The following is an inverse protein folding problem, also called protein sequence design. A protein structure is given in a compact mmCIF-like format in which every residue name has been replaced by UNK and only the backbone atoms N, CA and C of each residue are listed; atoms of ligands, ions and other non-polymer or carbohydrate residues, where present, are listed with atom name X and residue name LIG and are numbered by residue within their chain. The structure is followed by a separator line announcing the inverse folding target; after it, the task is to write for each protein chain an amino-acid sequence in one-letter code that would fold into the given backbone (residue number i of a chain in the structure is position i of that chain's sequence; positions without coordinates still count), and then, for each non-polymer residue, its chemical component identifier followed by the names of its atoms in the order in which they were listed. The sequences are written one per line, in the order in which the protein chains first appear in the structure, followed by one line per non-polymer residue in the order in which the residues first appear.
data_IF_742351020432
#
_entry.id   IF_742351020432
#
_cell.length_a   1.000
_cell.length_b   1.000
_cell.length_c   1.000
_cell.angle_alpha   90.00
_cell.angle_beta   90.00
_cell.angle_gamma   90.00
#
_symmetry.space_group_name_H-M   'P 1'
#
loop_
_entity.id
_entity.type
_entity.pdbx_description
1 polymer ?
#
# COMPACT_ATOMS: atom_id res chain seq x y z
N UNK A 1 -3.15 18.21 -15.62
CA UNK A 1 -2.78 17.87 -15.43
C UNK A 1 -2.73 17.49 -14.62
N UNK A 2 -2.81 17.08 -14.70
CA UNK A 2 -2.86 16.01 -14.03
C UNK A 2 -2.28 15.78 -13.22
N UNK A 3 -2.15 16.29 -12.67
CA UNK A 3 -1.61 15.51 -11.79
C UNK A 3 -1.73 15.41 -10.63
N UNK A 4 -1.97 14.70 -10.48
CA UNK A 4 -2.00 14.33 -9.36
C UNK A 4 -1.19 14.41 -8.36
N UNK A 5 -1.15 14.32 -7.76
CA UNK A 5 -0.68 14.36 -7.37
C UNK A 5 -1.36 14.02 -5.78
N UNK A 6 -0.22 13.21 -4.92
CA UNK A 6 -1.24 12.92 -3.75
C UNK A 6 0.39 13.82 -3.22
N UNK A 7 -0.51 14.58 -2.34
CA UNK A 7 0.23 14.95 -1.62
C UNK A 7 1.13 14.28 -0.06
N UNK A 8 1.70 14.93 0.33
CA UNK A 8 2.62 14.34 1.37
C UNK A 8 1.76 13.64 2.59
N UNK A 9 1.19 14.11 2.94
CA UNK A 9 -0.23 13.58 3.99
C UNK A 9 -0.55 12.23 3.33
N UNK A 10 -0.99 12.39 2.51
CA UNK A 10 -1.30 11.11 2.03
C UNK A 10 -0.47 10.33 1.64
N UNK A 11 0.33 10.38 1.11
CA UNK A 11 1.83 9.03 0.53
C UNK A 11 2.03 8.95 2.25
N UNK A 12 2.32 9.74 3.44
CA UNK A 12 2.55 9.02 4.14
C UNK A 12 1.69 8.47 5.06
N UNK A 13 0.20 8.15 4.95
CA UNK A 13 -0.49 7.38 5.47
C UNK A 13 -0.63 6.24 4.48
N UNK A 14 -0.24 6.34 3.41
CA UNK A 14 -0.11 4.55 2.31
C UNK A 14 1.06 4.32 3.14
N UNK A 15 2.08 4.75 3.34
CA UNK A 15 3.49 4.00 3.80
C UNK A 15 2.49 3.80 5.46
N UNK A 16 2.02 4.33 5.77
CA UNK A 16 2.15 3.76 7.77
C UNK A 16 0.95 2.62 7.26
N UNK A 17 0.21 2.50 6.40
CA UNK A 17 -0.87 1.45 6.02
C UNK A 17 -0.26 0.70 5.77
N UNK A 18 1.14 0.35 4.73
CA UNK A 18 1.69 -0.60 4.16
C UNK A 18 2.73 -1.02 5.47
N UNK A 19 3.05 -0.43 6.57
CA UNK A 19 4.36 -0.55 7.41
C UNK A 19 4.17 -1.90 8.20
N UNK A 20 2.71 -2.43 8.25
CA UNK A 20 2.61 -3.56 9.15
C UNK A 20 2.74 -4.53 8.35
N UNK A 21 3.48 -5.61 8.97
CA UNK A 21 3.87 -6.95 8.06
C UNK A 21 2.62 -7.75 7.97
N UNK A 22 1.13 -7.80 8.39
CA UNK A 22 0.33 -8.25 8.12
C UNK A 22 0.09 -8.09 7.04
N UNK A 23 -0.57 -5.97 7.21
CA UNK A 23 -1.17 -5.61 6.00
C UNK A 23 -0.50 -6.02 4.92
N UNK A 24 0.72 -5.36 4.73
CA UNK A 24 1.71 -5.61 3.99
C UNK A 24 1.31 -7.35 2.73
N UNK A 25 1.91 -8.16 3.60
CA UNK A 25 1.36 -10.03 3.43
C UNK A 25 -0.18 -9.89 2.59
N UNK A 26 -0.90 -8.65 3.19
CA UNK A 26 -2.38 -8.95 2.92
C UNK A 26 -2.42 -8.27 1.80
N UNK A 27 -1.87 -7.53 1.56
CA UNK A 27 -1.82 -6.57 -0.23
C UNK A 27 -0.75 -7.62 -1.23
N UNK A 28 0.51 -7.88 -0.83
CA UNK A 28 0.56 -9.44 -1.94
C UNK A 28 0.01 -10.33 -2.22
N UNK A 29 -0.78 -10.69 -1.22
CA UNK A 29 -1.73 -11.51 -1.39
C UNK A 29 -2.90 -11.68 -1.99
N UNK A 30 -3.22 -10.44 -1.83
CA UNK A 30 -4.76 -9.55 -2.96
C UNK A 30 -4.07 -9.79 -4.15
N UNK A 31 -2.82 -9.00 -3.83
CA UNK A 31 -2.34 -8.52 -5.69
C UNK A 31 -1.77 -9.88 -6.48
N UNK A 32 -1.77 -11.20 -5.87
CA UNK A 32 -1.63 -12.29 -6.67
C UNK A 32 -2.81 -12.81 -6.75
N UNK A 33 -3.96 -12.78 -5.83
CA UNK A 33 -5.45 -13.30 -6.59
C UNK A 33 -6.03 -12.26 -7.10
N UNK A 34 -5.97 -11.76 -7.48
CA UNK A 34 -6.53 -10.37 -8.25
C UNK A 34 -7.60 -9.59 -7.15
N UNK A 35 -8.54 -10.49 -6.85
CA UNK A 35 -9.69 -10.09 -5.89
C UNK A 35 -9.86 -11.20 -5.09
N UNK A 36 -10.00 -10.72 -3.94
CA UNK A 36 -10.52 -11.87 -2.95
C UNK A 36 -11.68 -11.74 -2.16
N UNK A 37 -12.82 -12.45 -1.34
CA UNK A 37 -13.81 -11.44 -0.25
C UNK A 37 -13.51 -11.53 1.11
N UNK A 38 -13.96 -10.90 1.44
CA UNK A 38 -13.62 -10.73 3.02
C UNK A 38 -13.44 -11.79 3.57
N UNK A 39 -14.27 -12.79 3.65
CA UNK A 39 -14.16 -14.23 4.45
C UNK A 39 -13.25 -14.73 3.73
N UNK A 40 -12.53 -15.00 2.78
CA UNK A 40 -11.48 -15.65 2.31
C UNK A 40 -9.89 -15.20 2.79
N UNK A 41 -10.39 -13.26 2.55
CA UNK A 41 -9.17 -13.31 3.15
C UNK A 41 -8.99 -13.87 5.02
N UNK A 42 -9.81 -13.57 5.40
CA UNK A 42 -9.99 -13.91 6.85
C UNK A 42 -8.99 -15.65 7.04
N UNK A 43 -9.40 -16.29 6.10
CA UNK A 43 -9.26 -17.89 6.20
C UNK A 43 -7.81 -17.88 5.71
N UNK A 44 -7.35 -17.12 5.11
CA UNK A 44 -6.13 -17.17 4.40
C UNK A 44 -4.60 -17.05 5.49
N UNK A 45 -5.48 -15.84 6.40
CA UNK A 45 -4.38 -15.39 7.15
C UNK A 45 -4.66 -15.81 8.75
N UNK A 46 -5.46 -16.77 8.87
CA UNK A 46 -6.10 -16.96 10.39
C UNK A 46 -6.03 -16.48 11.52
N UNK A 47 -6.72 -15.04 11.03
CA UNK A 47 -6.97 -14.33 12.04
C UNK A 47 -8.69 -14.21 11.81
N UNK A 48 -8.93 -13.31 13.38
CA UNK A 48 -10.15 -13.69 13.41
C UNK A 48 -10.93 -12.29 12.75
N UNK A 49 -12.05 -12.50 12.09
CA UNK A 49 -12.39 -11.38 11.46
C UNK A 49 -12.41 -10.20 11.67
N UNK A 50 -12.55 -9.88 13.45
CA UNK A 50 -12.29 -8.57 13.77
C UNK A 50 -11.07 -7.61 13.15
N UNK A 51 -10.25 -8.32 13.23
CA UNK A 51 -8.79 -8.27 12.87
C UNK A 51 -8.86 -8.00 11.94
N UNK A 52 -9.42 -8.63 10.66
CA UNK A 52 -9.13 -8.93 9.53
C UNK A 52 -9.68 -7.28 8.57
N UNK A 53 -10.93 -6.62 9.54
CA UNK A 53 -11.85 -5.94 9.22
C UNK A 53 -10.97 -4.59 9.37
N UNK A 54 -10.06 -4.74 10.81
CA UNK A 54 -9.44 -3.77 11.40
C UNK A 54 -8.09 -3.17 10.18
N UNK A 55 -7.60 -4.24 9.75
CA UNK A 55 -6.52 -4.35 8.88
C UNK A 55 -7.30 -3.59 7.56
N UNK A 56 -8.17 -4.21 6.60
CA UNK A 56 -9.16 -3.75 5.55
C UNK A 56 -9.20 -2.36 5.67
N UNK A 57 -9.82 -1.95 6.84
CA UNK A 57 -10.35 -0.18 7.19
C UNK A 57 -9.11 0.50 6.79
N UNK A 58 -8.08 -0.08 7.83
CA UNK A 58 -6.99 0.82 7.28
C UNK A 58 -6.63 1.16 6.04
N UNK A 59 -6.26 -0.43 5.20
CA UNK A 59 -5.93 -0.29 4.04
C UNK A 59 -6.52 0.76 2.90
N UNK A 60 -7.70 0.81 3.27
CA UNK A 60 -9.11 1.04 2.66
C UNK A 60 -9.33 2.49 2.41
N UNK A 61 -9.18 3.36 3.99
CA UNK A 61 -8.63 4.59 3.97
C UNK A 61 -7.46 4.72 3.89
N UNK A 62 -6.57 4.49 3.18
CA UNK A 62 -5.32 5.18 3.22
C UNK A 62 -5.59 5.11 1.58
N UNK A 63 -6.55 4.21 0.65
CA UNK A 63 -6.37 4.06 -0.84
C UNK A 63 -5.80 2.93 -1.43
N UNK A 64 -5.03 2.43 -0.60
CA UNK A 64 -4.42 1.10 -1.42
C UNK A 64 -4.86 0.10 -1.22
N UNK A 65 -6.89 -0.39 -1.06
CA UNK A 65 -7.66 -1.02 -1.41
C UNK A 65 -9.11 -0.45 -2.01
N UNK A 66 -9.56 -1.01 -3.37
CA UNK A 66 -10.64 -1.27 -3.74
C UNK A 66 -11.68 -2.25 -3.35
N UNK A 67 -12.92 -1.46 -2.82
CA UNK A 67 -14.19 -2.37 -2.07
C UNK A 67 -14.75 -2.26 -3.26
N UNK A 68 -15.55 -3.32 -3.74
CA UNK A 68 -16.83 -3.72 -4.59
C UNK A 68 -17.57 -4.55 -3.91
N UNK A 69 -19.17 -4.12 -3.58
CA UNK A 69 -19.77 -5.09 -3.53
C UNK A 69 -20.87 -5.58 -4.35
N UNK A 70 -21.08 -6.80 -4.00
CA UNK A 70 -21.98 -7.45 -5.02
C UNK A 70 -22.90 -8.34 -3.98
N UNK A 71 -24.18 -7.46 -4.00
CA UNK A 71 -25.11 -8.36 -3.01
C UNK A 71 -24.99 -8.24 -1.23
N UNK A 72 -24.56 -9.24 -1.03
CA UNK A 72 -24.35 -9.05 0.41
C UNK A 72 -22.69 -9.46 0.39
N UNK A 73 -22.06 -9.56 -0.22
CA UNK A 73 -20.58 -9.62 -0.43
C UNK A 73 -19.78 -8.70 -0.47
N UNK A 74 -18.73 -8.30 0.13
CA UNK A 74 -17.43 -7.78 0.02
C UNK A 74 -16.52 -8.33 -0.47
N UNK A 75 -15.79 -7.58 -1.82
CA UNK A 75 -14.75 -8.15 -2.17
C UNK A 75 -13.34 -6.82 -2.07
N UNK A 76 -12.10 -7.19 -2.47
CA UNK A 76 -11.08 -6.35 -1.85
C UNK A 76 -10.62 -6.69 -2.85
N UNK A 77 -9.78 -5.92 -3.43
CA UNK A 77 -8.95 -5.70 -4.49
C UNK A 77 -7.65 -4.28 -4.39
N UNK A 78 -6.39 -5.02 -4.93
CA UNK A 78 -5.22 -3.76 -4.53
C UNK A 78 -5.62 -2.62 -5.70
N UNK A 79 -5.54 -1.01 -5.21
CA UNK A 79 -5.67 0.28 -6.25
C UNK A 79 -4.17 0.26 -6.44
N UNK A 80 -4.18 -0.70 -8.01
CA UNK A 80 -2.12 -0.50 -8.51
C UNK A 80 -2.16 0.66 -8.92
N UNK A 81 -3.15 1.35 -9.07
CA UNK A 81 -3.04 3.29 -9.61
C UNK A 81 -2.26 3.66 -8.90
N UNK A 82 -2.96 3.52 -7.53
CA UNK A 82 -2.28 4.44 -6.45
C UNK A 82 -0.86 3.93 -6.28
N UNK A 83 -0.54 2.55 -6.39
CA UNK A 83 0.97 2.37 -5.80
C UNK A 83 1.46 2.87 -6.27
N UNK A 84 1.33 2.88 -8.00
CA UNK A 84 2.47 2.68 -9.18
C UNK A 84 2.25 4.56 -9.16
N UNK A 85 1.53 5.09 -8.49
CA UNK A 85 1.57 6.72 -8.49
C UNK A 85 3.01 6.73 -7.28
N UNK A 86 2.35 6.45 -6.15
CA UNK A 86 2.66 6.71 -4.67
C UNK A 86 4.78 6.16 -5.46
N UNK A 87 5.05 5.43 -5.67
CA UNK A 87 6.31 4.78 -6.51
C UNK A 87 6.87 5.82 -7.15
N UNK A 88 6.16 6.32 -8.33
CA UNK A 88 6.79 7.40 -8.61
C UNK A 88 6.83 8.62 -8.05
N UNK A 89 6.19 8.83 -7.12
CA UNK A 89 6.21 10.14 -6.74
C UNK A 89 7.38 10.45 -5.67
N UNK A 90 7.36 9.09 -5.07
CA UNK A 90 7.97 8.85 -3.22
C UNK A 90 9.43 9.64 -3.41
N UNK A 91 10.35 9.45 -4.33
CA UNK A 91 11.86 9.48 -4.38
C UNK A 91 11.85 11.38 -4.44
N UNK A 92 10.92 11.71 -5.82
CA UNK A 92 11.32 13.44 -5.83
C UNK A 92 11.13 13.90 -4.45
N UNK A 93 9.81 12.80 -3.52
CA UNK A 93 9.64 13.75 -2.56
C UNK A 93 10.41 13.78 -0.91
N UNK A 94 11.25 12.47 -1.29
CA UNK A 94 11.99 11.83 0.21
C UNK A 94 13.43 13.09 -0.27
N UNK A 95 14.01 13.13 -1.43
CA UNK A 95 15.33 14.18 -1.93
C UNK A 95 14.83 15.47 -2.43
N UNK A 96 13.91 16.03 -2.00
CA UNK A 96 13.79 17.43 -1.96
C UNK A 96 13.90 18.11 -3.39
N UNK A 97 13.25 17.36 -4.35
CA UNK A 97 12.64 17.81 -5.60
C UNK A 97 14.08 17.63 -6.84
N UNK A 98 14.26 16.56 -6.53
CA UNK A 98 15.47 16.15 -7.26
C UNK A 98 16.47 16.28 -7.90
N UNK A 99 17.25 17.26 -7.36
CA UNK A 99 18.24 17.40 -7.58
C UNK A 99 19.38 16.18 -7.76
N UNK A 100 19.64 15.20 -8.03
CA UNK A 100 20.32 14.65 -7.86
C UNK A 100 20.88 14.66 -7.63
N UNK A 101 21.55 14.32 -7.19
CA UNK A 101 22.39 14.80 -6.88
C UNK A 101 23.21 13.20 -7.24
N UNK A 102 24.21 12.87 -6.68
CA UNK A 102 25.16 12.28 -7.50
C UNK A 102 24.81 10.80 -6.38
N UNK A 103 24.95 10.42 -7.20
CA UNK A 103 24.36 9.26 -6.95
C UNK A 103 25.37 8.39 -6.30
N UNK A 104 26.46 8.44 -6.29
CA UNK A 104 27.34 8.15 -5.86
C UNK A 104 26.79 7.38 -4.72
N UNK A 105 26.69 7.90 -4.04
CA UNK A 105 26.45 7.49 -2.66
C UNK A 105 25.64 6.40 -2.70
N UNK A 106 25.07 6.34 -3.38
CA UNK A 106 24.17 5.52 -2.74
C UNK A 106 24.88 4.13 -2.53
N UNK A 107 25.88 3.82 -2.72
CA UNK A 107 26.16 2.82 -2.41
C UNK A 107 26.56 3.00 -1.47
N UNK A 108 25.91 3.04 -0.92
CA UNK A 108 26.55 3.18 0.62
C UNK A 108 25.43 2.94 1.01
N UNK A 109 24.68 3.21 1.09
CA UNK A 109 23.91 2.57 1.92
C UNK A 109 23.92 1.61 2.67
N UNK A 110 23.57 0.70 2.32
CA UNK A 110 23.69 0.01 2.79
C UNK A 110 23.64 -0.60 3.99
N UNK A 111 24.09 -0.70 4.48
CA UNK A 111 23.59 -1.45 5.08
C UNK A 111 23.44 -1.02 5.88
N UNK A 112 23.16 -1.38 6.61
CA UNK A 112 22.57 -0.83 7.00
C UNK A 112 22.62 -2.26 7.68
N UNK A 113 22.28 -2.45 8.01
CA UNK A 113 22.20 -3.04 8.07
C UNK A 113 22.16 -3.52 9.32
N UNK A 114 21.59 -3.49 9.47
CA UNK A 114 21.39 -3.99 9.71
C UNK A 114 21.41 -3.90 10.35
#
# INVERSE_FOLDING_TARGET
MGESRLDDETLVRVLKALADPKRFRMVQELALAGELSCGELGGRFEVSQPTVSHHLRLLGEAGVLVMRHEGQHHYVSVNRELLDEVASLLPGRLVGGGRRGPRRGARAAAPVEG
#
